data_IF_969611929320
#
_entry.id   IF_969611929320
#
_cell.length_a   1.000
_cell.length_b   1.000
_cell.length_c   1.000
_cell.angle_alpha   90.00
_cell.angle_beta   90.00
_cell.angle_gamma   90.00
#
_symmetry.space_group_name_H-M   'P 1'
#
loop_
_entity.id
_entity.type
_entity.pdbx_description
1 polymer ?
#
# COMPACT_ATOMS: atom_id res chain seq x y z
N UNK A 1 9.93 2.31 -15.83
CA UNK A 1 9.76 1.55 -14.85
C UNK A 1 8.03 0.38 -14.50
N UNK A 2 7.60 -0.34 -14.36
CA UNK A 2 6.04 -0.79 -14.38
C UNK A 2 6.34 -0.90 -13.23
N UNK A 3 4.87 0.78 -13.10
CA UNK A 3 4.24 0.58 -11.76
C UNK A 3 3.11 0.23 -11.53
N UNK A 4 3.23 -1.24 -11.59
CA UNK A 4 2.54 -2.36 -11.20
C UNK A 4 2.11 -3.62 -10.24
N UNK A 5 3.60 -4.07 -9.65
CA UNK A 5 3.73 -5.70 -8.89
C UNK A 5 4.38 -5.81 -7.88
N UNK A 6 4.37 -4.91 -7.18
CA UNK A 6 4.80 -4.60 -6.01
C UNK A 6 3.76 -4.76 -4.52
N UNK A 7 3.66 -5.91 -4.24
CA UNK A 7 2.31 -5.89 -2.68
C UNK A 7 3.46 -5.52 -1.27
N UNK A 8 4.82 -5.31 -1.57
CA UNK A 8 5.88 -5.17 -0.70
C UNK A 8 6.49 -3.78 -0.76
N UNK A 9 6.04 -2.86 -0.11
CA UNK A 9 7.62 -1.82 -0.52
C UNK A 9 8.92 -2.06 0.67
N UNK A 10 9.63 -0.93 -0.07
CA UNK A 10 11.07 -0.98 0.81
C UNK A 10 10.83 -0.97 2.01
N UNK A 11 11.28 -1.45 2.53
CA UNK A 11 11.36 -0.81 4.28
C UNK A 11 12.04 0.55 4.83
N UNK A 12 11.60 1.22 5.49
CA UNK A 12 11.74 2.68 5.62
C UNK A 12 11.74 3.49 4.73
N UNK A 13 11.66 3.85 3.35
CA UNK A 13 11.54 4.63 2.00
C UNK A 13 9.81 4.96 1.79
N UNK A 14 9.70 3.87 1.79
CA UNK A 14 8.35 3.82 1.15
C UNK A 14 7.28 2.93 1.94
N UNK A 15 5.73 3.38 1.55
CA UNK A 15 4.67 2.70 1.89
C UNK A 15 3.65 2.25 0.46
N UNK A 16 2.83 1.43 0.93
CA UNK A 16 2.08 1.12 -0.11
C UNK A 16 0.11 1.29 0.10
N UNK A 17 0.26 2.57 -0.35
CA UNK A 17 -1.49 2.15 -0.32
C UNK A 17 -2.32 1.16 -0.91
N UNK A 18 -3.34 0.59 -0.44
CA UNK A 18 -4.58 -0.34 -0.34
C UNK A 18 -5.16 0.01 -1.74
N UNK A 19 -5.05 -0.38 -3.15
CA UNK A 19 -6.16 0.25 -4.39
C UNK A 19 -7.70 0.07 -4.30
N UNK A 20 -8.39 -0.56 -3.37
CA UNK A 20 -9.49 -0.89 -3.35
C UNK A 20 -10.58 0.78 -2.68
N UNK A 21 -10.99 1.48 -3.45
CA UNK A 21 -11.67 2.67 -2.95
C UNK A 21 -11.86 2.19 -1.85
N UNK A 22 -11.97 4.03 -1.25
CA UNK A 22 -12.27 4.06 0.69
C UNK A 22 -11.57 3.44 1.32
N UNK A 23 -10.77 1.89 1.09
CA UNK A 23 -9.76 1.62 1.76
C UNK A 23 -8.48 2.61 2.37
N UNK A 24 -8.52 3.16 3.45
CA UNK A 24 -7.27 3.66 3.73
C UNK A 24 -6.20 3.04 4.28
N UNK A 25 -6.11 1.82 3.82
CA UNK A 25 -4.76 1.05 4.30
C UNK A 25 -3.81 1.02 3.68
N UNK A 26 -2.92 1.90 4.53
CA UNK A 26 -1.28 2.13 4.46
C UNK A 26 -0.34 1.69 5.22
N UNK A 27 0.54 0.60 4.30
CA UNK A 27 1.51 -0.58 5.19
C UNK A 27 2.91 -0.78 4.29
N UNK A 28 4.12 -0.57 5.04
CA UNK A 28 5.13 -2.01 4.07
C UNK A 28 4.58 -2.84 3.10
N UNK A 29 3.47 -3.54 3.67
CA UNK A 29 3.04 -4.65 3.11
C UNK A 29 1.78 -4.92 3.18
N UNK A 30 1.09 -5.39 1.88
CA UNK A 30 -0.49 -5.21 1.94
C UNK A 30 -0.87 -6.75 1.69
N UNK A 31 -1.16 -7.29 3.14
CA UNK A 31 -1.13 -8.82 3.04
C UNK A 31 -2.27 -9.61 2.13
N UNK A 32 -2.00 -10.36 1.91
CA UNK A 32 -3.66 -11.05 1.33
C UNK A 32 -4.88 -11.45 2.35
N UNK A 33 -4.48 -11.47 3.36
CA UNK A 33 -5.46 -11.62 4.84
C UNK A 33 -6.15 -10.64 4.69
N UNK A 34 -5.35 -9.30 4.87
CA UNK A 34 -6.06 -7.35 4.68
C UNK A 34 -7.43 -7.98 3.61
N UNK A 35 -6.98 -8.61 2.06
CA UNK A 35 -7.85 -8.46 1.01
C UNK A 35 -8.99 -9.33 2.04
N UNK A 36 -8.96 -10.46 2.29
CA UNK A 36 -10.06 -11.15 2.70
C UNK A 36 -10.70 -10.63 3.68
N UNK A 37 -10.44 -10.13 4.63
CA UNK A 37 -10.93 -10.18 5.82
C UNK A 37 -11.76 -8.18 5.99
N UNK A 38 -11.06 -7.44 4.80
CA UNK A 38 -11.78 -6.19 5.03
C UNK A 38 -12.26 -6.21 3.29
N UNK A 39 -11.85 -6.64 2.42
CA UNK A 39 -12.45 -6.45 1.07
C UNK A 39 -13.71 -7.99 0.64
N UNK A 40 -13.44 -9.20 1.16
CA UNK A 40 -14.03 -10.35 0.99
C UNK A 40 -14.04 -10.67 -0.86
N UNK A 41 -12.13 -10.67 -1.11
CA UNK A 41 -12.23 -10.89 -2.19
C UNK A 41 -10.52 -11.19 -2.21
N UNK A 42 -9.82 -12.25 -2.51
CA UNK A 42 -8.52 -12.30 -3.07
C UNK A 42 -7.96 -11.32 -3.68
N UNK A 43 -6.38 -11.38 -3.28
CA UNK A 43 -5.48 -10.19 -3.91
C UNK A 43 -5.68 -9.91 -5.42
N UNK A 44 -6.21 -11.28 -6.34
CA UNK A 44 -5.68 -11.29 -7.51
C UNK A 44 -6.95 -10.71 -8.09
N UNK A 45 -8.12 -11.16 -7.17
CA UNK A 45 -9.23 -10.19 -7.83
C UNK A 45 -9.31 -8.69 -7.77
N UNK A 46 -8.57 -8.55 -6.45
CA UNK A 46 -8.72 -6.85 -6.47
C UNK A 46 -7.57 -6.19 -7.29
N UNK A 47 -6.89 -6.92 -8.14
CA UNK A 47 -5.72 -6.66 -8.74
C UNK A 47 -6.27 -6.66 -9.91
N UNK A 48 -7.00 -7.55 -10.88
CA UNK A 48 -7.79 -7.11 -11.75
C UNK A 48 -8.74 -5.99 -11.85
N UNK A 49 -9.66 -6.03 -11.16
CA UNK A 49 -10.60 -4.74 -10.44
C UNK A 49 -10.34 -3.15 -10.37
N UNK A 50 -9.13 -3.29 -9.16
CA UNK A 50 -8.63 -1.93 -9.35
C UNK A 50 -6.69 -1.52 -9.65
N UNK A 51 -6.54 -2.64 -10.12
CA UNK A 51 -5.15 -2.74 -10.05
C UNK A 51 -4.45 -2.65 -9.18
N UNK A 52 -2.98 -2.70 -8.48
CA UNK A 52 -1.57 -3.11 -7.79
C UNK A 52 -1.78 -1.79 -6.79
N UNK A 53 -1.37 -1.99 -5.39
CA UNK A 53 -1.19 -0.99 -4.63
C UNK A 53 -0.17 0.14 -5.01
N UNK A 54 -0.43 1.34 -4.79
CA UNK A 54 0.40 2.42 -4.87
C UNK A 54 1.55 3.31 -3.98
N UNK A 55 2.82 2.76 -4.25
CA UNK A 55 3.65 3.68 -4.08
C UNK A 55 3.67 5.13 -3.43
N UNK A 56 3.86 4.90 -2.23
CA UNK A 56 4.08 6.60 -1.56
C UNK A 56 5.28 6.55 -0.62
N UNK A 57 6.35 7.76 -1.40
CA UNK A 57 7.56 7.91 -0.56
C UNK A 57 6.82 8.49 0.86
N UNK A 58 8.11 8.39 1.75
CA UNK A 58 8.01 9.72 3.15
C UNK A 58 9.00 10.51 2.43
N UNK A 59 8.39 11.58 1.30
CA UNK A 59 9.22 12.40 1.48
C UNK A 59 9.44 13.31 3.01
N UNK A 60 10.94 13.02 3.38
CA UNK A 60 11.47 13.51 4.43
C UNK A 60 10.51 15.46 5.48
N UNK A 61 10.17 15.41 6.22
CA UNK A 61 9.86 16.70 6.72
C UNK A 61 9.51 16.23 8.32
N UNK A 62 10.68 15.75 8.96
CA UNK A 62 10.46 15.48 10.26
C UNK A 62 11.69 16.95 10.58
N UNK A 63 10.93 18.10 10.77
CA UNK A 63 11.53 19.10 11.73
C UNK A 63 11.46 18.70 12.63
N UNK A 64 12.40 18.65 13.34
CA UNK A 64 13.60 18.29 14.59
C UNK A 64 12.57 19.55 15.48
N UNK A 65 11.44 19.41 16.15
CA UNK A 65 11.02 20.26 16.66
C UNK A 65 12.33 20.37 18.25
N UNK A 66 12.98 21.09 18.44
CA UNK A 66 14.22 21.22 19.17
C UNK A 66 13.40 21.85 20.68
N UNK A 67 13.81 20.76 21.67
CA UNK A 67 13.18 21.02 22.80
C UNK A 67 14.24 21.73 23.82
#
# INVERSE_FOLDING_TARGET
MKTGEVWSAAVGESFLVCPVPDCKHIAPIITKVHCRMHHNMEREEIEKKYGGPRIVKMNGGFSNVDH
#
